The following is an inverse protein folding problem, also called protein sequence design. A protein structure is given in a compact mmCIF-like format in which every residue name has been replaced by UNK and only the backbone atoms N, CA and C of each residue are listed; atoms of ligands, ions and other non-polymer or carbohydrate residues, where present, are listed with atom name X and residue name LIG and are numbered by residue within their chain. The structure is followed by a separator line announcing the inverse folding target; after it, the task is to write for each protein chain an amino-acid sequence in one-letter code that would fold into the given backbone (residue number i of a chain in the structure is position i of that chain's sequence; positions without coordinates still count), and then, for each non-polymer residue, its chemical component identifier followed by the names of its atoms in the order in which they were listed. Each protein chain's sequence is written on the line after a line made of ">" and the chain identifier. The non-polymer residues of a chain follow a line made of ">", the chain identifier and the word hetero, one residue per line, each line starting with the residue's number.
data_IF_540950522181
#
_entry.id   IF_540950522181
#
_cell.length_a   1.000
_cell.length_b   1.000
_cell.length_c   1.000
_cell.angle_alpha   90.00
_cell.angle_beta   90.00
_cell.angle_gamma   90.00
#
_symmetry.space_group_name_H-M   'P 1'
#
loop_
_entity.id
_entity.type
_entity.pdbx_description
1 polymer ?
#
# COMPACT_ATOMS: atom_id res chain seq x y z
N UNK A 1 1.47 4.92 -2.95
CA UNK A 1 0.52 6.00 -2.45
C UNK A 1 -0.15 6.40 -3.48
N UNK A 2 -1.33 6.34 -3.46
CA UNK A 2 -2.24 6.48 -4.18
C UNK A 2 -2.37 8.12 -4.42
N UNK A 3 -2.03 9.17 -5.28
CA UNK A 3 -1.91 10.93 -5.48
C UNK A 3 -3.72 11.22 -4.55
N UNK A 4 -2.99 12.03 -3.65
CA UNK A 4 -4.39 12.89 -2.48
C UNK A 4 -5.09 13.80 -3.74
N UNK A 5 -5.87 13.81 -4.73
CA UNK A 5 -6.05 15.14 -5.07
C UNK A 5 -6.86 16.47 -4.63
N UNK A 6 -7.32 15.94 -3.75
CA UNK A 6 -7.65 17.60 -2.64
C UNK A 6 -6.16 18.10 -1.94
N UNK A 7 -5.23 17.31 -1.18
CA UNK A 7 -4.40 17.54 -0.67
C UNK A 7 -3.19 18.37 -1.94
N UNK A 8 -2.88 17.64 -3.49
CA UNK A 8 -2.48 19.08 -4.45
C UNK A 8 -3.24 20.14 -4.79
N UNK A 9 -4.29 19.96 -4.72
CA UNK A 9 -4.92 21.47 -4.84
C UNK A 9 -4.86 22.39 -3.61
N UNK A 10 -4.81 21.82 -2.43
CA UNK A 10 -4.65 22.59 -0.99
C UNK A 10 -3.15 23.16 -1.26
N UNK A 11 -2.12 21.96 -1.54
CA UNK A 11 -0.22 22.73 -1.41
C UNK A 11 -0.47 23.46 -2.95
N UNK A 12 -1.27 23.48 -4.10
CA UNK A 12 -1.43 25.06 -4.73
C UNK A 12 -2.07 25.85 -4.49
N UNK A 13 -2.99 25.91 -3.64
CA UNK A 13 -3.84 27.21 -3.39
C UNK A 13 -2.65 27.54 -2.02
N UNK A 14 -2.10 26.83 -1.16
CA UNK A 14 -0.82 27.35 -0.51
C UNK A 14 0.24 28.09 -0.94
N UNK A 15 0.38 27.37 -2.23
CA UNK A 15 1.66 27.97 -2.91
C UNK A 15 1.31 29.51 -3.54
N UNK A 16 -0.26 29.55 -4.08
CA UNK A 16 -0.74 30.89 -4.89
C UNK A 16 -1.02 31.95 -3.95
N UNK A 17 -1.11 31.41 -2.49
CA UNK A 17 -1.93 32.62 -1.72
C UNK A 17 -0.81 33.26 -0.67
N UNK A 18 0.51 32.09 -0.60
CA UNK A 18 2.13 32.65 -0.16
C UNK A 18 3.05 33.34 -1.28
N UNK A 19 2.49 33.48 -2.51
CA UNK A 19 3.50 33.89 -3.85
C UNK A 19 4.67 33.08 -3.55
N UNK A 20 4.87 32.11 -2.95
CA UNK A 20 5.74 30.83 -3.30
C UNK A 20 6.61 31.11 -4.33
N UNK A 21 7.57 30.48 -4.33
CA UNK A 21 8.55 29.95 -5.88
C UNK A 21 8.58 28.24 -5.80
N UNK A 22 8.39 27.58 -4.18
CA UNK A 22 8.11 26.16 -4.27
C UNK A 22 7.71 25.82 -2.52
N UNK A 23 5.85 25.38 -2.53
CA UNK A 23 5.89 25.30 -1.18
C UNK A 23 5.80 23.58 -1.69
N UNK A 24 6.71 22.68 -0.64
CA UNK A 24 6.35 21.75 -0.48
C UNK A 24 6.23 20.71 1.24
N UNK A 25 5.58 19.53 0.69
CA UNK A 25 4.94 19.00 1.79
C UNK A 25 5.66 17.64 2.38
N UNK A 26 6.20 17.72 3.18
CA UNK A 26 7.30 16.79 4.01
C UNK A 26 6.15 15.54 5.00
N UNK A 27 5.67 14.27 4.59
CA UNK A 27 4.94 13.69 5.65
C UNK A 27 6.27 12.59 6.38
N UNK A 28 6.05 12.62 8.03
CA UNK A 28 6.79 11.40 8.57
C UNK A 28 6.85 10.22 8.28
N UNK A 29 8.05 9.74 7.71
CA UNK A 29 7.90 8.43 7.34
C UNK A 29 7.75 7.21 8.53
N UNK A 30 6.68 6.68 7.79
CA UNK A 30 5.89 5.19 8.77
C UNK A 30 7.04 4.09 9.14
N UNK A 31 8.01 4.09 8.66
CA UNK A 31 8.93 2.83 8.86
C UNK A 31 9.99 2.82 9.80
N UNK A 32 10.62 3.81 10.16
CA UNK A 32 11.81 3.55 10.94
C UNK A 32 11.54 4.99 12.03
N UNK A 33 10.57 6.08 11.35
CA UNK A 33 10.70 7.30 12.24
C UNK A 33 11.33 8.21 12.56
N UNK A 34 12.76 8.10 11.72
CA UNK A 34 14.30 8.62 11.37
C UNK A 34 14.35 9.80 10.54
N UNK A 35 12.63 10.30 10.34
CA UNK A 35 12.37 11.68 9.41
C UNK A 35 11.47 11.38 8.58
N UNK A 36 11.61 12.83 7.52
CA UNK A 36 10.22 13.14 6.62
C UNK A 36 11.21 12.24 5.18
N UNK A 37 9.63 12.42 4.15
CA UNK A 37 10.12 11.83 2.94
C UNK A 37 8.93 13.36 2.42
N UNK A 38 9.52 13.68 1.11
CA UNK A 38 8.73 15.00 0.40
C UNK A 38 7.73 14.14 -0.19
N UNK A 39 6.54 14.49 0.40
CA UNK A 39 5.25 14.12 -0.37
C UNK A 39 4.64 14.42 -1.19
N UNK A 40 4.67 15.65 -1.56
CA UNK A 40 4.40 16.82 -2.69
C UNK A 40 4.77 17.98 -2.45
N UNK A 41 4.90 18.45 -3.67
CA UNK A 41 5.51 19.82 -4.07
C UNK A 41 4.91 20.52 -5.27
N UNK A 42 4.61 21.73 -5.00
CA UNK A 42 4.11 22.69 -6.13
C UNK A 42 5.14 23.54 -6.28
N UNK A 43 5.84 23.60 -7.28
CA UNK A 43 7.33 24.70 -7.72
C UNK A 43 7.41 25.01 -9.15
N UNK A 44 7.98 26.05 -9.75
CA UNK A 44 8.63 26.76 -10.41
C UNK A 44 10.09 26.72 -10.95
N UNK A 45 10.46 25.56 -10.05
CA UNK A 45 11.85 25.17 -10.28
C UNK A 45 11.59 23.48 -11.02
N UNK A 46 12.79 23.23 -11.90
CA UNK A 46 13.19 22.04 -12.44
C UNK A 46 13.64 21.21 -11.55
N UNK A 47 14.61 21.66 -10.72
CA UNK A 47 15.69 20.97 -10.15
C UNK A 47 15.25 20.14 -8.74
N UNK A 48 13.97 19.83 -8.58
CA UNK A 48 13.05 19.21 -7.19
C UNK A 48 13.99 17.44 -7.58
N UNK A 49 14.63 17.34 -6.30
CA UNK A 49 14.58 15.90 -5.68
C UNK A 49 13.41 15.42 -5.62
N UNK A 50 12.95 14.48 -6.54
CA UNK A 50 11.18 13.97 -6.23
C UNK A 50 11.27 12.87 -5.01
N UNK A 51 12.51 11.53 -4.89
CA UNK A 51 12.65 11.39 -3.84
C UNK A 51 13.39 11.74 -2.20
N UNK A 52 13.14 13.08 -2.15
CA UNK A 52 14.23 13.37 -0.65
C UNK A 52 13.68 13.11 0.33
N UNK A 53 14.26 12.30 1.08
CA UNK A 53 14.09 11.56 2.42
C UNK A 53 15.41 12.50 2.98
N UNK A 54 14.66 13.25 4.24
CA UNK A 54 15.44 13.74 5.52
C UNK A 54 15.54 13.55 6.61
N UNK A 55 16.57 13.55 7.11
CA UNK A 55 16.61 12.51 8.28
C UNK A 55 16.59 13.67 9.72
N UNK A 56 15.91 13.08 10.72
CA UNK A 56 15.79 13.85 12.06
C UNK A 56 16.78 15.16 12.10
N UNK A 57 16.40 15.80 12.79
CA UNK A 57 17.44 17.21 12.82
C UNK A 57 18.42 17.62 11.57
N UNK A 58 18.13 16.75 10.47
CA UNK A 58 18.91 17.30 9.47
C UNK A 58 18.92 18.59 8.69
N UNK A 59 19.37 19.28 8.20
CA UNK A 59 18.89 20.76 7.57
C UNK A 59 17.85 21.54 8.43
N UNK A 60 17.67 22.44 7.81
CA UNK A 60 16.27 23.19 8.14
C UNK A 60 14.90 22.28 7.89
N UNK A 61 14.77 21.43 7.53
CA UNK A 61 13.48 20.85 7.20
C UNK A 61 13.41 19.63 8.49
N UNK A 62 14.86 19.02 8.56
CA UNK A 62 14.61 18.07 9.37
C UNK A 62 14.77 18.38 11.15
N UNK A 63 15.52 19.55 11.20
CA UNK A 63 15.60 20.35 12.34
C UNK A 63 13.82 20.75 12.97
N UNK A 64 12.83 21.58 11.77
CA UNK A 64 11.84 21.92 11.82
C UNK A 64 10.87 20.41 12.50
N UNK A 65 11.00 19.57 11.77
CA UNK A 65 10.63 18.53 12.24
C UNK A 65 10.87 17.79 13.98
N UNK A 66 12.37 18.06 13.95
CA UNK A 66 12.78 17.50 15.57
C UNK A 66 11.65 18.51 16.47
N UNK A 67 12.03 19.53 16.25
CA UNK A 67 11.87 20.83 17.40
C UNK A 67 10.41 21.34 17.66
N UNK A 68 9.94 21.12 16.88
CA UNK A 68 8.38 20.96 15.89
C UNK A 68 8.20 22.41 16.27
N UNK A 69 9.61 23.32 15.79
CA UNK A 69 9.31 24.83 16.11
C UNK A 69 9.37 25.45 14.68
N UNK A 70 8.90 26.30 14.16
CA UNK A 70 9.11 26.94 12.98
C UNK A 70 10.20 27.98 12.51
N UNK A 71 10.57 27.82 11.30
CA UNK A 71 11.43 29.00 10.91
C UNK A 71 11.04 29.44 9.93
N UNK A 72 11.44 30.59 10.47
CA UNK A 72 11.06 32.16 9.66
C UNK A 72 12.87 32.49 8.97
N UNK A 73 13.11 32.23 7.67
CA UNK A 73 14.29 33.07 7.44
C UNK A 73 14.13 34.05 6.29
N UNK A 74 13.71 35.26 6.85
CA UNK A 74 13.77 36.25 5.71
C UNK A 74 14.89 36.74 4.96
N UNK A 75 16.18 36.00 5.19
CA UNK A 75 17.19 36.80 4.20
C UNK A 75 18.08 34.97 4.47
N UNK A 76 17.85 34.28 3.39
CA UNK A 76 18.47 33.31 2.94
C UNK A 76 19.71 33.11 2.11
N UNK A 77 19.49 34.41 1.42
CA UNK A 77 20.87 34.47 0.61
C UNK A 77 21.85 34.25 0.56
N UNK A 78 22.97 34.08 2.05
CA UNK A 78 24.06 33.31 2.17
C UNK A 78 24.43 31.98 2.38
N UNK A 79 23.32 31.69 1.67
CA UNK A 79 23.52 30.08 2.00
C UNK A 79 22.57 29.21 0.76
N UNK A 80 23.16 28.26 -0.28
CA UNK A 80 22.57 27.59 -1.09
C UNK A 80 21.72 26.79 -1.15
N UNK A 81 20.79 27.11 -1.15
CA UNK A 81 19.59 26.35 -1.97
C UNK A 81 19.14 24.66 -1.73
N UNK A 82 20.44 24.01 -1.89
CA UNK A 82 20.92 22.93 -1.45
C UNK A 82 20.74 22.25 -0.38
N UNK A 83 21.35 22.94 0.59
CA UNK A 83 21.21 23.07 2.25
C UNK A 83 20.10 22.51 2.88
N UNK A 84 18.75 22.88 2.07
CA UNK A 84 16.96 22.33 1.98
C UNK A 84 17.21 20.97 1.38
N UNK A 85 18.44 20.33 1.13
CA UNK A 85 18.35 18.27 0.25
C UNK A 85 17.20 18.37 -0.74
N UNK A 86 16.08 19.17 -0.65
CA UNK A 86 15.21 18.75 -1.67
C UNK A 86 15.55 19.33 -3.16
N UNK A 87 16.57 20.85 -3.46
CA UNK A 87 16.97 21.09 -4.71
C UNK A 87 18.13 20.43 -5.27
N UNK A 88 18.47 20.00 -5.94
CA UNK A 88 19.37 19.38 -6.63
C UNK A 88 20.72 20.07 -7.47
N UNK A 89 20.50 21.84 -7.13
CA UNK A 89 21.00 22.80 -7.57
C UNK A 89 20.82 24.08 -6.77
N UNK A 90 21.79 24.99 -6.92
CA UNK A 90 21.26 26.45 -6.21
C UNK A 90 19.90 26.99 -7.04
N UNK A 91 18.97 27.63 -6.29
CA UNK A 91 17.88 27.92 -6.76
C UNK A 91 18.12 29.45 -6.85
N UNK A 92 18.91 30.05 -6.26
CA UNK A 92 19.03 31.40 -5.12
C UNK A 92 17.70 31.69 -4.45
N UNK A 93 17.30 30.73 -3.73
CA UNK A 93 16.48 30.88 -2.43
C UNK A 93 16.78 32.24 -1.52
N UNK A 94 15.95 33.08 -1.40
CA UNK A 94 16.41 34.33 -0.68
C UNK A 94 15.58 34.12 0.51
N UNK A 95 14.55 33.75 1.17
CA UNK A 95 13.72 33.67 2.17
C UNK A 95 12.62 32.22 1.94
N UNK A 96 12.37 31.76 3.15
CA UNK A 96 11.89 30.65 3.42
C UNK A 96 10.84 30.59 4.54
N UNK A 97 10.15 30.10 4.87
CA UNK A 97 9.19 29.32 6.18
C UNK A 97 8.99 28.12 6.29
N UNK A 98 9.48 27.41 7.00
CA UNK A 98 8.95 25.88 7.43
C UNK A 98 8.66 25.92 8.58
N UNK A 99 7.24 25.29 8.74
CA UNK A 99 6.60 24.45 9.95
C UNK A 99 6.23 23.50 10.19
N UNK A 100 6.54 22.60 11.56
CA UNK A 100 5.85 21.45 11.68
C UNK A 100 4.52 21.50 11.23
N UNK A 101 4.23 20.35 11.23
CA UNK A 101 2.82 20.05 11.14
C UNK A 101 2.20 19.56 11.97
N UNK A 102 1.09 19.53 12.79
CA UNK A 102 0.46 19.30 14.54
C UNK A 102 1.19 17.68 14.51
N UNK A 103 1.02 17.27 15.52
CA UNK A 103 1.21 15.68 16.03
C UNK A 103 2.24 14.80 15.37
N UNK A 104 3.31 15.64 15.04
CA UNK A 104 4.34 15.16 13.92
C UNK A 104 4.33 14.69 12.97
N UNK A 105 3.02 15.26 12.25
CA UNK A 105 2.35 14.40 10.81
C UNK A 105 3.95 14.79 9.67
N UNK A 106 4.72 15.60 10.10
CA UNK A 106 5.77 16.25 9.00
C UNK A 106 6.22 17.64 9.02
N UNK A 107 6.19 17.93 7.94
CA UNK A 107 6.75 19.71 7.62
C UNK A 107 6.29 20.25 6.70
N UNK A 108 5.62 21.67 6.61
CA UNK A 108 5.58 22.40 5.30
C UNK A 108 6.13 23.19 5.24
N UNK A 109 6.89 23.51 3.94
CA UNK A 109 7.90 24.67 3.54
C UNK A 109 7.23 25.36 2.39
N UNK A 110 7.71 26.85 2.61
CA UNK A 110 7.45 27.67 1.48
C UNK A 110 8.66 28.58 1.40
N UNK A 111 9.10 28.71 0.31
CA UNK A 111 10.44 29.52 -0.32
C UNK A 111 10.11 30.67 -1.20
N UNK A 112 11.15 31.54 -1.14
CA UNK A 112 10.74 32.78 -2.60
C UNK A 112 12.41 33.04 -2.86
N UNK A 113 12.42 33.73 -4.11
CA UNK A 113 13.54 33.87 -4.93
C UNK A 113 13.60 35.29 -4.45
N UNK A 114 12.79 35.80 -3.30
CA UNK A 114 12.74 37.36 -3.08
C UNK A 114 12.41 37.31 -1.53
N UNK A 115 13.89 38.23 -1.38
CA UNK A 115 14.40 38.34 0.35
C UNK A 115 13.06 39.36 0.91
N UNK A 116 12.70 38.62 2.33
CA UNK A 116 11.75 39.65 3.57
C UNK A 116 10.33 39.41 2.53
N UNK A 117 9.95 38.33 1.99
CA UNK A 117 8.50 38.46 1.37
C UNK A 117 7.58 37.48 2.48
N UNK A 118 8.39 36.98 3.63
CA UNK A 118 7.40 35.88 4.30
C UNK A 118 7.49 37.36 5.73
N UNK A 119 6.89 37.22 6.55
CA UNK A 119 6.64 37.84 7.59
C UNK A 119 5.53 37.09 8.51
N UNK A 120 5.55 37.46 9.97
CA UNK A 120 5.48 36.00 10.75
C UNK A 120 3.71 36.52 10.98
N UNK A 121 2.65 37.21 9.90
CA UNK A 121 1.42 37.35 9.72
C UNK A 121 1.82 36.25 8.80
N UNK A 122 1.98 35.96 7.51
CA UNK A 122 2.03 35.10 6.84
C UNK A 122 2.70 33.70 7.26
N UNK A 123 3.52 33.84 8.53
CA UNK A 123 3.78 32.25 9.09
C UNK A 123 2.81 31.96 9.83
N UNK A 124 1.87 32.86 10.27
CA UNK A 124 0.32 32.52 10.98
C UNK A 124 -0.29 31.87 10.40
N UNK A 125 -0.51 32.53 9.00
CA UNK A 125 -1.67 31.94 7.76
C UNK A 125 -1.08 30.47 7.73
N UNK A 126 0.20 30.54 6.82
CA UNK A 126 0.24 28.81 6.81
C UNK A 126 0.35 28.18 7.77
N UNK A 127 0.63 28.30 9.63
CA UNK A 127 0.30 27.63 10.51
C UNK A 127 -1.31 27.05 10.58
N UNK A 128 -2.39 27.83 10.37
CA UNK A 128 -3.78 27.63 10.31
C UNK A 128 -3.56 26.60 8.87
N UNK A 129 -3.40 26.85 7.75
CA UNK A 129 -3.65 26.42 6.66
C UNK A 129 -3.01 24.66 6.95
N UNK A 130 -1.75 24.94 7.94
CA UNK A 130 -1.46 23.31 8.12
C UNK A 130 -2.51 22.64 9.01
N UNK A 131 -3.46 23.08 9.97
CA UNK A 131 -4.17 22.51 10.62
C UNK A 131 -5.47 21.93 10.08
N UNK A 132 -6.02 22.49 8.75
CA UNK A 132 -6.48 22.26 7.66
C UNK A 132 -5.97 20.92 6.87
N UNK A 133 -4.73 21.31 6.62
CA UNK A 133 -4.09 20.38 6.23
C UNK A 133 -4.17 18.82 6.77
N UNK A 134 -3.56 18.84 7.55
CA UNK A 134 -3.56 17.57 8.75
C UNK A 134 -5.08 16.90 8.76
N UNK A 135 -5.93 18.34 8.70
CA UNK A 135 -7.55 17.49 9.14
C UNK A 135 -7.82 16.69 7.78
N UNK A 136 -7.66 17.41 6.73
CA UNK A 136 -7.65 17.19 5.47
C UNK A 136 -6.63 15.28 4.90
N UNK A 137 -6.20 15.14 5.75
CA UNK A 137 -5.12 13.81 5.28
C UNK A 137 -5.51 12.96 6.47
N UNK A 138 -5.93 13.49 7.35
CA UNK A 138 -6.65 12.26 8.72
C UNK A 138 -7.72 11.96 8.08
N UNK A 139 -8.80 12.81 7.33
CA UNK A 139 -10.77 12.94 6.94
C UNK A 139 -9.77 11.61 6.06
N UNK A 140 -8.66 11.53 4.64
CA UNK A 140 -9.28 10.86 3.95
C UNK A 140 -8.46 9.37 4.26
N UNK A 141 -7.05 9.17 5.28
CA UNK A 141 -6.65 7.83 6.13
C UNK A 141 -7.98 7.28 6.54
N UNK A 142 -9.19 8.00 7.33
CA UNK A 142 -10.34 7.20 7.60
C UNK A 142 -11.12 7.01 6.95
N UNK A 143 -11.53 7.54 5.59
CA UNK A 143 -12.02 7.25 4.36
C UNK A 143 -11.37 6.09 3.31
N UNK A 144 -9.93 6.07 3.48
CA UNK A 144 -9.27 4.54 3.17
C UNK A 144 -9.85 3.78 4.41
N UNK A 145 -9.37 3.56 5.52
CA UNK A 145 -9.86 2.51 6.36
C UNK A 145 -11.21 2.11 6.69
N UNK A 146 -11.87 3.01 6.30
CA UNK A 146 -14.03 2.80 5.91
C UNK A 146 -14.13 1.75 4.90
N UNK A 147 -13.18 2.65 3.61
CA UNK A 147 -13.54 1.77 2.10
C UNK A 147 -12.83 0.31 2.68
N UNK A 148 -11.42 0.23 3.33
CA UNK A 148 -11.31 -1.39 3.10
C UNK A 148 -11.86 -2.39 3.81
N UNK A 149 -12.81 -1.60 5.19
CA UNK A 149 -13.41 -2.19 6.31
C UNK A 149 -14.63 -2.47 5.34
N UNK A 150 -15.09 -1.74 4.89
CA UNK A 150 -16.96 -1.98 3.60
C UNK A 150 -16.11 -3.01 2.52
N UNK A 151 -15.27 -2.87 2.22
CA UNK A 151 -14.88 -3.81 0.92
C UNK A 151 -14.37 -5.36 1.73
N UNK A 152 -14.30 -5.70 3.15
CA UNK A 152 -14.32 -6.50 3.66
C UNK A 152 -15.19 -7.54 4.04
N UNK A 153 -16.45 -6.50 4.18
CA UNK A 153 -17.57 -6.70 4.61
C UNK A 153 -18.50 -7.56 3.74
N UNK A 154 -18.64 -6.71 2.25
CA UNK A 154 -19.17 -7.04 1.54
C UNK A 154 -18.45 -8.07 0.80
N UNK A 155 -17.52 -8.47 0.87
CA UNK A 155 -16.52 -9.78 1.20
C UNK A 155 -17.14 -10.70 1.61
N UNK A 156 -17.47 -10.41 2.55
CA UNK A 156 -18.06 -11.68 3.69
C UNK A 156 -19.14 -12.14 3.59
N UNK A 157 -20.05 -10.72 3.28
CA UNK A 157 -21.81 -11.52 3.17
C UNK A 157 -21.66 -11.91 1.01
N UNK A 158 -21.48 -11.48 0.50
CA UNK A 158 -20.89 -12.15 -1.15
C UNK A 158 -20.53 -13.60 -0.84
N UNK A 159 -19.73 -13.74 0.30
CA UNK A 159 -19.10 -15.43 0.21
C UNK A 159 -20.61 -16.10 0.92
N UNK A 160 -21.35 -15.91 1.65
CA UNK A 160 -22.41 -16.26 2.56
C UNK A 160 -23.41 -16.55 1.21
N UNK A 161 -23.50 -15.36 0.56
CA UNK A 161 -24.77 -15.54 -0.33
C UNK A 161 -24.08 -16.81 -1.63
N UNK A 162 -22.79 -17.00 -2.19
CA UNK A 162 -22.64 -18.16 -2.81
C UNK A 162 -22.51 -19.64 -2.11
N UNK A 163 -22.17 -19.50 -1.01
CA UNK A 163 -22.62 -20.98 -0.04
C UNK A 163 -24.23 -21.04 -0.14
N UNK A 164 -24.72 -20.09 0.03
CA UNK A 164 -26.22 -20.60 -0.32
C UNK A 164 -26.79 -21.00 -1.04
N UNK A 165 -26.48 -20.27 -2.26
CA UNK A 165 -27.06 -20.23 -3.34
C UNK A 165 -26.38 -21.30 -4.62
N UNK A 166 -25.27 -21.53 -4.45
CA UNK A 166 -24.33 -23.33 -4.90
C UNK A 166 -24.58 -23.93 -4.10
N UNK A 167 -24.72 -25.43 -5.14
CA UNK A 167 -24.76 -26.82 -4.29
C UNK A 167 -23.96 -27.50 -4.84
N UNK A 168 -23.18 -27.83 -5.86
CA UNK A 168 -22.47 -28.65 -6.67
C UNK A 168 -20.51 -27.55 -6.02
N UNK A 169 -20.00 -28.61 -5.54
CA UNK A 169 -18.40 -28.62 -5.67
C UNK A 169 -17.85 -27.53 -6.25
N UNK A 170 -17.99 -27.97 -7.58
CA UNK A 170 -17.07 -27.19 -8.98
C UNK A 170 -17.64 -25.54 -9.14
N UNK A 171 -18.74 -25.58 -9.00
CA UNK A 171 -19.51 -24.33 -9.06
C UNK A 171 -19.25 -23.58 -7.82
N UNK A 172 -19.72 -23.64 -6.69
CA UNK A 172 -18.99 -23.29 -5.24
C UNK A 172 -17.61 -22.66 -5.97
N UNK A 173 -16.44 -23.82 -5.81
CA UNK A 173 -15.50 -22.89 -5.89
C UNK A 173 -15.02 -22.10 -6.72
N UNK A 174 -15.57 -22.10 -8.07
CA UNK A 174 -15.40 -21.44 -9.38
C UNK A 174 -16.05 -19.87 -8.74
N UNK A 175 -17.15 -20.02 -8.05
CA UNK A 175 -17.79 -18.10 -7.68
C UNK A 175 -17.36 -17.75 -6.43
N UNK A 176 -16.75 -18.95 -5.62
CA UNK A 176 -15.62 -17.89 -4.48
C UNK A 176 -14.38 -17.76 -5.09
N UNK A 177 -13.67 -17.79 -5.92
CA UNK A 177 -12.39 -18.02 -6.44
C UNK A 177 -12.35 -17.16 -7.70
N UNK A 178 -13.93 -16.58 -7.94
CA UNK A 178 -13.54 -15.43 -8.69
C UNK A 178 -13.93 -13.87 -7.96
N UNK A 179 -14.74 -13.86 -6.96
CA UNK A 179 -15.30 -13.50 -5.87
C UNK A 179 -13.76 -12.26 -5.35
N UNK A 180 -12.92 -13.97 -4.81
CA UNK A 180 -11.75 -13.20 -4.16
C UNK A 180 -10.49 -12.28 -5.38
N UNK A 181 -10.78 -12.91 -6.59
CA UNK A 181 -9.88 -12.14 -7.36
C UNK A 181 -10.28 -10.45 -7.51
N UNK A 182 -11.74 -10.49 -7.87
CA UNK A 182 -12.38 -8.97 -8.64
C UNK A 182 -12.42 -8.18 -6.52
N UNK A 183 -12.63 -8.66 -5.54
CA UNK A 183 -12.69 -7.80 -4.66
C UNK A 183 -11.19 -7.53 -4.23
N UNK A 184 -10.50 -8.37 -3.66
CA UNK A 184 -9.54 -8.12 -3.52
C UNK A 184 -7.75 -7.60 -4.02
N UNK A 185 -7.96 -7.48 -5.32
CA UNK A 185 -6.66 -6.71 -6.28
C UNK A 185 -5.53 -8.24 -6.69
N UNK A 186 -6.31 -8.99 -6.45
CA UNK A 186 -5.32 -10.45 -6.48
C UNK A 186 -5.22 -10.30 -7.92
N UNK A 187 -3.91 -11.14 -8.19
CA UNK A 187 -3.27 -11.72 -9.78
C UNK A 187 -3.58 -12.65 -9.97
N UNK A 188 -3.73 -13.94 -9.00
CA UNK A 188 -3.89 -15.06 -8.82
C UNK A 188 -4.41 -15.55 -7.63
N UNK A 189 -5.44 -16.22 -7.51
CA UNK A 189 -5.87 -17.30 -6.51
C UNK A 189 -5.59 -19.07 -7.17
N UNK A 190 -5.00 -19.73 -6.03
CA UNK A 190 -4.94 -21.47 -6.60
C UNK A 190 -5.40 -22.18 -5.60
N UNK A 191 -6.52 -22.96 -5.40
CA UNK A 191 -7.15 -23.97 -4.50
C UNK A 191 -7.02 -25.40 -4.86
N UNK A 192 -6.06 -25.80 -4.01
CA UNK A 192 -5.42 -27.54 -3.94
C UNK A 192 -5.78 -28.30 -2.95
N UNK A 193 -6.77 -28.96 -3.37
CA UNK A 193 -7.70 -30.33 -2.26
C UNK A 193 -6.64 -32.12 -2.75
N UNK A 194 -6.50 -32.56 -1.82
CA UNK A 194 -5.54 -33.86 -1.70
C UNK A 194 -6.08 -34.87 -3.29
N UNK A 195 -7.14 -34.56 -3.79
CA UNK A 195 -7.72 -35.44 -4.67
C UNK A 195 -6.61 -34.52 -6.20
N UNK A 196 -5.54 -33.78 -5.99
CA UNK A 196 -5.14 -33.51 -7.10
C UNK A 196 -5.48 -32.67 -8.34
N UNK A 197 -7.52 -32.34 -7.86
CA UNK A 197 -6.99 -30.95 -8.49
C UNK A 197 -7.13 -29.63 -8.18
N UNK A 198 -6.51 -28.91 -9.08
CA UNK A 198 -6.19 -27.64 -9.24
C UNK A 198 -6.67 -26.57 -9.76
N UNK A 199 -7.88 -25.76 -8.80
CA UNK A 199 -7.81 -25.06 -9.29
C UNK A 199 -7.36 -23.48 -9.34
N UNK A 200 -7.27 -22.63 -10.51
CA UNK A 200 -6.56 -21.58 -11.04
C UNK A 200 -7.63 -20.40 -11.00
N UNK A 201 -7.10 -19.79 -10.47
CA UNK A 201 -8.26 -18.34 -10.91
C UNK A 201 -6.92 -16.82 -11.08
N UNK A 202 -7.27 -16.40 -12.39
CA UNK A 202 -6.14 -15.36 -12.76
C UNK A 202 -6.59 -14.34 -13.57
N UNK A 203 -6.04 -13.07 -13.38
CA UNK A 203 -6.56 -11.98 -13.86
C UNK A 203 -4.82 -11.82 -15.35
N UNK A 204 -6.04 -11.74 -16.45
CA UNK A 204 -5.04 -11.53 -17.81
C UNK A 204 -5.41 -10.88 -18.55
N UNK A 205 -4.74 -9.67 -18.66
CA UNK A 205 -5.49 -8.71 -19.93
C UNK A 205 -6.89 -8.04 -18.91
N UNK A 206 -7.06 -7.62 -17.68
CA UNK A 206 -8.84 -7.39 -17.40
C UNK A 206 -9.73 -8.40 -17.38
N UNK A 207 -9.47 -9.91 -17.67
CA UNK A 207 -10.25 -11.03 -17.63
C UNK A 207 -9.78 -11.79 -16.60
N UNK A 208 -10.71 -11.94 -15.86
CA UNK A 208 -11.09 -13.04 -15.48
C UNK A 208 -10.47 -14.65 -15.74
N UNK A 209 -10.08 -15.46 -15.79
CA UNK A 209 -9.77 -16.52 -16.43
C UNK A 209 -9.53 -17.75 -14.92
N UNK A 210 -10.84 -18.58 -15.18
CA UNK A 210 -10.69 -19.87 -14.07
C UNK A 210 -10.76 -20.77 -14.83
N UNK A 211 -9.07 -21.43 -14.55
CA UNK A 211 -9.15 -22.88 -15.55
C UNK A 211 -9.03 -24.19 -13.94
N UNK A 212 -9.55 -25.52 -14.05
CA UNK A 212 -9.69 -26.64 -13.58
C UNK A 212 -8.68 -27.33 -14.16
N UNK A 213 -7.84 -27.84 -13.57
CA UNK A 213 -6.68 -28.84 -14.26
C UNK A 213 -6.52 -29.92 -12.92
N UNK A 214 -6.30 -31.07 -13.47
CA UNK A 214 -6.02 -32.29 -13.00
C UNK A 214 -5.02 -32.47 -13.50
N UNK A 215 -3.67 -32.86 -12.64
CA UNK A 215 -2.46 -33.14 -12.35
C UNK A 215 -2.52 -34.80 -12.19
N UNK A 216 -1.83 -35.60 -12.83
CA UNK A 216 -1.05 -36.71 -12.26
C UNK A 216 -0.14 -36.34 -11.43
N UNK A 217 0.65 -35.91 -11.23
CA UNK A 217 1.33 -35.56 -9.61
C UNK A 217 1.08 -34.03 -9.45
N UNK A 218 0.86 -34.12 -8.21
CA UNK A 218 0.90 -32.89 -7.62
C UNK A 218 2.38 -32.23 -6.97
N UNK A 219 3.06 -31.36 -7.36
CA UNK A 219 4.46 -31.59 -6.97
C UNK A 219 4.55 -30.82 -5.55
N UNK A 220 4.80 -31.76 -4.59
CA UNK A 220 4.96 -31.33 -3.33
C UNK A 220 6.44 -30.74 -2.87
N UNK A 221 6.87 -30.27 -3.92
CA UNK A 221 8.25 -29.43 -3.41
C UNK A 221 8.15 -28.08 -3.97
N UNK A 222 6.97 -27.93 -4.43
CA UNK A 222 6.20 -26.62 -4.67
C UNK A 222 5.97 -25.55 -2.94
N UNK A 223 5.35 -24.11 -3.58
CA UNK A 223 4.91 -23.47 -2.36
C UNK A 223 3.95 -23.89 -1.49
N UNK A 224 2.73 -24.70 -2.45
CA UNK A 224 1.85 -25.14 -1.92
C UNK A 224 2.01 -26.68 -1.47
N UNK A 225 3.20 -27.18 -2.12
CA UNK A 225 3.08 -28.24 -1.60
C UNK A 225 3.46 -28.47 -0.28
N UNK A 226 4.68 -27.47 0.27
CA UNK A 226 5.34 -26.94 1.53
C UNK A 226 4.22 -26.77 2.22
N UNK A 227 3.00 -26.23 1.98
CA UNK A 227 2.12 -25.72 2.77
C UNK A 227 1.43 -27.03 3.49
N UNK A 228 0.78 -27.74 2.21
CA UNK A 228 0.35 -28.82 3.08
C UNK A 228 0.92 -29.30 3.53
N UNK A 229 2.27 -30.04 3.36
CA UNK A 229 3.21 -30.59 4.22
C UNK A 229 3.29 -30.37 5.49
N UNK A 230 3.56 -29.10 5.38
CA UNK A 230 4.25 -28.45 7.17
C UNK A 230 2.43 -27.70 7.86
N UNK A 231 1.58 -27.94 7.16
CA UNK A 231 0.60 -27.40 7.82
C UNK A 231 0.55 -25.97 8.33
N UNK A 232 0.79 -25.16 8.01
CA UNK A 232 1.47 -23.68 8.49
C UNK A 232 1.24 -22.91 7.55
N UNK A 233 1.00 -21.44 7.63
CA UNK A 233 0.47 -20.79 6.53
C UNK A 233 2.27 -19.78 5.88
N UNK A 234 2.19 -19.59 5.24
CA UNK A 234 3.85 -19.54 4.17
C UNK A 234 3.29 -17.93 3.50
N UNK A 235 3.87 -16.85 4.09
CA UNK A 235 3.98 -15.72 3.64
C UNK A 235 5.20 -15.01 3.17
N UNK A 236 5.33 -14.80 1.55
CA UNK A 236 6.72 -14.19 1.07
C UNK A 236 6.29 -12.76 0.38
N UNK A 237 6.98 -11.54 0.73
CA UNK A 237 7.23 -10.81 0.15
C UNK A 237 7.46 -10.57 -1.04
N UNK A 238 8.77 -11.17 -1.65
CA UNK A 238 9.56 -11.33 -2.80
C UNK A 238 9.55 -12.53 -3.14
N UNK A 239 9.73 -12.94 -4.20
CA UNK A 239 10.02 -14.49 -4.50
C UNK A 239 11.70 -14.17 -5.15
N UNK A 240 12.22 -15.25 -5.13
CA UNK A 240 13.73 -15.29 -5.85
C UNK A 240 13.55 -16.23 -6.77
N UNK A 241 13.76 -16.47 -8.07
CA UNK A 241 13.73 -17.68 -8.78
C UNK A 241 15.20 -18.62 -7.96
N UNK A 242 14.62 -19.92 -7.66
CA UNK A 242 15.02 -20.55 -6.88
C UNK A 242 14.05 -22.53 -7.93
N UNK A 243 14.93 -23.33 -7.90
CA UNK A 243 14.53 -24.87 -8.23
C UNK A 243 12.79 -24.86 -7.29
N UNK A 244 12.46 -24.40 -6.53
CA UNK A 244 11.53 -24.79 -5.60
C UNK A 244 10.53 -23.40 -5.26
N UNK A 245 11.21 -22.52 -5.89
CA UNK A 245 10.33 -21.02 -6.38
C UNK A 245 9.28 -21.24 -7.20
N UNK A 246 8.41 -22.00 -7.09
CA UNK A 246 7.12 -21.87 -8.17
C UNK A 246 5.77 -22.81 -7.21
N UNK A 247 4.55 -22.01 -7.52
CA UNK A 247 2.96 -22.34 -6.63
C UNK A 247 2.53 -23.41 -6.57
N UNK A 248 2.58 -24.56 -8.08
CA UNK A 248 2.17 -25.96 -7.95
C UNK A 248 2.96 -26.24 -8.73
N UNK A 249 3.28 -25.97 -10.42
CA UNK A 249 4.63 -26.68 -11.17
C UNK A 249 5.49 -25.70 -11.24
N UNK A 250 6.63 -25.94 -12.09
CA UNK A 250 7.50 -25.08 -12.75
C UNK A 250 7.01 -24.09 -14.17
N UNK A 251 6.06 -25.11 -14.72
CA UNK A 251 5.86 -24.66 -15.81
C UNK A 251 4.79 -23.40 -16.14
N UNK A 252 4.08 -22.89 -15.09
CA UNK A 252 3.26 -22.46 -14.61
C UNK A 252 3.54 -20.56 -15.02
N UNK A 253 2.76 -20.34 -15.84
CA UNK A 253 3.02 -18.47 -16.72
C UNK A 253 3.35 -17.48 -16.03
N UNK A 254 3.28 -17.38 -14.49
CA UNK A 254 3.42 -16.24 -14.00
C UNK A 254 5.01 -16.23 -13.31
N UNK A 255 5.41 -14.71 -13.87
CA UNK A 255 6.81 -14.27 -13.52
C UNK A 255 7.08 -13.80 -12.25
N UNK A 256 7.75 -13.46 -11.86
CA UNK A 256 8.57 -12.74 -10.37
C UNK A 256 6.73 -12.56 -9.22
N UNK A 257 6.32 -13.61 -8.61
CA UNK A 257 4.87 -13.90 -7.84
C UNK A 257 5.76 -12.84 -6.45
N UNK A 258 5.11 -11.63 -6.13
CA UNK A 258 5.54 -10.70 -5.02
C UNK A 258 4.36 -10.50 -3.76
N UNK A 259 4.12 -10.41 -2.62
CA UNK A 259 3.30 -10.50 -1.99
C UNK A 259 2.35 -12.07 -1.82
N UNK A 260 2.77 -12.75 -1.97
CA UNK A 260 2.86 -14.43 -2.04
C UNK A 260 1.89 -14.68 -0.28
N UNK A 261 0.57 -15.37 -0.36
CA UNK A 261 0.23 -15.60 0.97
C UNK A 261 -0.03 -17.00 0.21
N UNK A 262 0.32 -18.27 1.41
CA UNK A 262 -0.79 -19.72 1.35
C UNK A 262 -1.01 -20.17 2.89
N UNK A 263 -2.11 -20.44 2.66
CA UNK A 263 -3.11 -21.07 3.71
C UNK A 263 -3.60 -22.45 3.74
N UNK A 264 -2.94 -23.17 4.98
CA UNK A 264 -3.39 -24.60 4.94
C UNK A 264 -4.96 -24.43 5.41
N UNK A 265 -5.69 -25.72 4.71
CA UNK A 265 -7.03 -25.75 4.92
C UNK A 265 -7.05 -27.15 5.16
N UNK A 266 -7.52 -27.34 6.52
CA UNK A 266 -7.61 -28.61 7.96
C UNK A 266 -8.63 -28.82 8.21
N UNK A 267 -9.89 -29.84 7.53
CA UNK A 267 -11.01 -30.77 7.94
C UNK A 267 -10.43 -31.46 8.94
N UNK A 268 -10.76 -31.58 10.72
CA UNK A 268 -10.48 -32.34 11.13
C UNK A 268 -11.65 -34.23 11.19
N UNK A 269 -12.69 -33.02 10.77
CA UNK A 269 -13.92 -33.95 10.35
C UNK A 269 -13.98 -35.25 9.45
N UNK A 270 -13.50 -34.40 8.27
CA UNK A 270 -13.21 -35.02 7.19
C UNK A 270 -11.67 -35.82 6.26
N UNK A 271 -10.87 -35.62 8.26
CA UNK A 271 -10.04 -35.95 7.61
C UNK A 271 -8.85 -35.45 6.22
N UNK A 272 -9.50 -34.50 5.52
CA UNK A 272 -8.81 -33.72 4.51
C UNK A 272 -8.14 -32.36 4.94
N UNK A 273 -7.47 -32.71 3.74
CA UNK A 273 -6.07 -30.75 3.75
C UNK A 273 -6.23 -30.73 2.41
N UNK A 274 -5.96 -29.65 2.06
CA UNK A 274 -5.72 -28.47 1.65
C UNK A 274 -4.97 -27.39 1.02
N UNK A 275 -5.17 -26.68 0.63
CA UNK A 275 -4.33 -25.09 0.32
C UNK A 275 -5.04 -24.13 -0.69
N UNK A 276 -4.93 -23.15 0.17
CA UNK A 276 -5.13 -21.71 -0.45
C UNK A 276 -4.26 -21.03 -1.10
N UNK A 277 -3.68 -20.69 -1.99
CA UNK A 277 -2.69 -19.56 -2.34
C UNK A 277 -3.05 -18.48 -3.06
N UNK A 278 -2.44 -17.32 -2.71
CA UNK A 278 -3.17 -15.70 -3.11
C UNK A 278 -1.72 -14.85 -3.82
N UNK A 279 -1.94 -14.25 -4.94
CA UNK A 279 -1.11 -13.10 -5.44
C UNK A 279 -1.38 -12.01 -5.21
N UNK A 280 -1.04 -10.85 -4.59
CA UNK A 280 -1.73 -9.54 -5.02
C UNK A 280 -0.76 -9.14 -6.11
N UNK A 281 -1.39 -7.85 -6.36
CA UNK A 281 -0.59 -7.37 -8.25
C UNK A 281 0.85 -6.62 -7.40
N UNK A 282 1.50 -6.70 -8.54
CA UNK A 282 3.05 -6.09 -7.90
C UNK A 282 2.50 -4.55 -7.54
N UNK A 283 3.57 -4.89 -6.40
CA UNK A 283 3.43 -3.41 -5.37
C UNK A 283 2.08 -3.37 -4.11
N UNK A 284 1.34 -4.41 -4.29
CA UNK A 284 0.13 -4.16 -3.19
C UNK A 284 0.63 -5.13 -1.68
N UNK A 285 0.81 -4.38 -0.90
CA UNK A 285 1.17 -5.06 0.07
C UNK A 285 -0.35 -5.87 1.13
N UNK A 286 -0.31 -7.05 1.47
CA UNK A 286 -1.13 -7.22 2.14
C UNK A 286 -1.05 -6.72 3.93
N UNK A 287 -2.31 -6.07 3.89
CA UNK A 287 -2.69 -5.34 5.61
C UNK A 287 -2.52 -6.31 6.02
N UNK A 288 -3.01 -6.29 7.68
CA UNK A 288 -3.27 -7.28 8.83
C UNK A 288 -4.32 -7.83 8.90
N UNK A 289 -5.30 -6.70 8.71
CA UNK A 289 -7.14 -6.95 8.77
C UNK A 289 -7.38 -7.92 7.30
N UNK A 290 -6.49 -7.99 6.75
CA UNK A 290 -6.97 -8.79 5.19
C UNK A 290 -6.70 -9.93 5.53
N UNK A 291 -5.61 -10.31 5.74
CA UNK A 291 -4.81 -11.82 6.27
C UNK A 291 -5.44 -12.38 7.49
N UNK A 292 -6.30 -11.60 8.02
CA UNK A 292 -7.50 -11.90 9.00
C UNK A 292 -8.21 -12.77 8.18
N UNK A 293 -8.99 -11.52 7.75
CA UNK A 293 -10.40 -12.14 6.76
C UNK A 293 -9.79 -13.47 6.01
N UNK A 294 -8.92 -13.40 5.00
CA UNK A 294 -8.63 -14.53 4.43
C UNK A 294 -8.62 -15.89 5.00
N UNK A 295 -7.88 -15.96 6.33
CA UNK A 295 -7.99 -16.74 6.90
C UNK A 295 -9.18 -17.23 7.36
N UNK A 296 -10.15 -16.57 8.01
CA UNK A 296 -11.42 -16.77 8.21
C UNK A 296 -12.41 -17.36 7.04
N UNK A 297 -12.19 -16.77 5.47
CA UNK A 297 -12.51 -17.33 4.56
C UNK A 297 -12.37 -18.65 4.11
N UNK A 298 -10.76 -18.37 4.06
CA UNK A 298 -10.36 -19.63 3.65
C UNK A 298 -10.84 -20.74 4.15
N UNK A 299 -11.20 -21.08 5.75
CA UNK A 299 -11.84 -21.66 6.32
C UNK A 299 -13.09 -22.20 6.90
N UNK A 300 -13.52 -21.22 5.95
CA UNK A 300 -14.97 -21.00 5.88
C UNK A 300 -14.79 -21.67 4.81
N UNK A 301 -14.99 -21.43 3.79
CA UNK A 301 -14.78 -22.25 2.19
C UNK A 301 -14.77 -23.73 2.08
N UNK A 302 -13.23 -24.09 2.43
CA UNK A 302 -13.21 -25.26 2.87
C UNK A 302 -13.59 -26.31 3.19
N UNK A 303 -14.25 -25.66 4.59
CA UNK A 303 -15.54 -26.82 5.17
C UNK A 303 -16.90 -26.52 4.60
N UNK A 304 -17.10 -25.53 3.93
CA UNK A 304 -18.29 -25.97 3.02
C UNK A 304 -18.26 -26.60 1.87
N UNK A 305 -16.83 -26.19 1.09
CA UNK A 305 -16.77 -27.12 -0.16
C UNK A 305 -16.77 -28.54 -0.11
N UNK A 306 -16.23 -29.22 1.07
CA UNK A 306 -16.26 -30.80 1.42
C UNK A 306 -18.04 -31.37 1.42
N UNK A 307 -18.93 -30.02 2.08
CA UNK A 307 -20.24 -30.74 2.37
C UNK A 307 -20.98 -30.36 0.68
N UNK A 308 -20.58 -29.71 0.27
CA UNK A 308 -20.76 -29.83 -1.44
C UNK A 308 -21.19 -30.95 -1.53
N UNK A 309 -22.52 -30.80 -2.86
CA UNK A 309 -22.14 -32.14 -3.47
C UNK A 309 -20.81 -32.36 -4.35
#
# INVERSE_FOLDING_TARGET
>A
MKAMPRIYEFIELISNTMESYTTSLFLADDSDGEGVILYYYHSLSRNIKKDCKVLNGEGIIGWVFREQKSVLASYFDKRDATTLKFYEKDEDIKSLVAIPLPENFGVLCVDSKKSYVFTEEKEKILRQMSQVLVSMINAEKAINEKNILENLLTLSLNTNEIIVNTSEKNEFAKEFLELLVERIYLELVVFVCEEKIVFFNYNLNNKNIYKELSYDYFDQYGLMGWVLKNKKELFLEKLSRSEKSFIVNKDEPFENVTNFLCLPLISKKNKKAGALAFVKKANEKWIAKEKKTMTLLSNLFFKEYLNKK
#
